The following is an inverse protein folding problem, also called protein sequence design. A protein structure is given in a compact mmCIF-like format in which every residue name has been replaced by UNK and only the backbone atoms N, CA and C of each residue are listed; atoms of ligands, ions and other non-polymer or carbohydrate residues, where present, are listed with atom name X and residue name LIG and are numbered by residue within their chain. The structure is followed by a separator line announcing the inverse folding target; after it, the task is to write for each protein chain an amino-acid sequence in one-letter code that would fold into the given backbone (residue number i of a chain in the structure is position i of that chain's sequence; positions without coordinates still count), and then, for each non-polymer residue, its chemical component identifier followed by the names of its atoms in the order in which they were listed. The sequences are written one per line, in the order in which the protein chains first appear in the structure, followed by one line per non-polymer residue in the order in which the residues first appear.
data_IF_151810335077
#
_entry.id   IF_151810335077
#
_cell.length_a   1.000
_cell.length_b   1.000
_cell.length_c   1.000
_cell.angle_alpha   90.00
_cell.angle_beta   90.00
_cell.angle_gamma   90.00
#
_symmetry.space_group_name_H-M   'P 1'
#
loop_
_entity.id
_entity.type
_entity.pdbx_description
1 polymer ?
#
# COMPACT_ATOMS: atom_id res chain seq x y z
N UNK A 1 27.13 -4.12 52.45
CA UNK A 1 27.46 -2.98 53.14
C UNK A 1 26.13 -2.15 53.49
N UNK A 2 25.69 -1.68 54.49
CA UNK A 2 25.69 -2.34 55.91
C UNK A 2 24.52 -1.14 56.58
N UNK A 3 23.79 -2.12 57.69
CA UNK A 3 23.37 -1.57 58.43
C UNK A 3 22.93 -0.42 58.88
N UNK A 4 21.25 -0.05 59.14
CA UNK A 4 20.95 0.66 60.39
C UNK A 4 19.43 0.94 60.32
N UNK A 5 18.33 0.83 60.80
CA UNK A 5 18.16 0.48 62.40
C UNK A 5 16.83 1.62 61.93
N UNK A 6 15.72 1.75 63.13
CA UNK A 6 14.63 0.84 63.34
C UNK A 6 13.52 1.68 63.84
N UNK A 7 12.16 1.31 64.05
CA UNK A 7 11.51 1.55 64.18
C UNK A 7 11.27 2.23 65.54
N UNK A 8 9.90 1.84 67.10
CA UNK A 8 8.16 2.71 66.49
C UNK A 8 8.30 3.72 67.51
N UNK A 9 6.77 4.03 67.75
CA UNK A 9 5.92 4.10 68.58
C UNK A 9 5.13 5.27 68.97
N UNK A 10 3.64 5.36 68.14
CA UNK A 10 2.16 6.26 68.06
C UNK A 10 2.24 6.88 69.92
N UNK A 11 0.83 7.72 69.79
CA UNK A 11 -0.09 8.54 69.35
C UNK A 11 0.27 9.58 70.33
N UNK A 12 -1.27 10.03 69.29
CA UNK A 12 -1.71 10.95 70.21
C UNK A 12 -1.81 12.83 70.08
N UNK A 13 -3.09 13.38 68.93
CA UNK A 13 -4.14 14.48 69.57
C UNK A 13 -2.87 15.95 70.01
N UNK A 14 -3.26 16.82 69.37
CA UNK A 14 -3.85 18.23 69.67
C UNK A 14 -3.44 19.10 68.87
N UNK A 15 -4.73 19.95 67.90
CA UNK A 15 -5.46 20.88 68.60
C UNK A 15 -5.06 22.12 68.13
N UNK A 16 -5.38 22.45 67.08
CA UNK A 16 -5.79 23.90 66.96
C UNK A 16 -7.18 24.01 66.25
N UNK A 17 -8.22 24.34 67.40
CA UNK A 17 -8.75 25.78 67.29
C UNK A 17 -9.37 26.62 65.94
N UNK A 18 -10.35 26.78 65.59
CA UNK A 18 -11.82 27.15 66.26
C UNK A 18 -12.58 27.07 65.22
N UNK A 19 -14.05 26.85 65.56
CA UNK A 19 -15.18 26.90 65.14
C UNK A 19 -15.74 28.21 64.74
N UNK A 20 -16.43 27.87 63.14
CA UNK A 20 -17.63 28.99 63.39
C UNK A 20 -17.88 30.48 64.29
N UNK A 21 -17.89 31.35 62.92
CA UNK A 21 -18.87 32.62 62.85
C UNK A 21 -19.61 32.47 61.60
N UNK A 22 -20.82 32.03 61.98
CA UNK A 22 -22.04 31.80 61.11
C UNK A 22 -22.53 33.57 61.23
N UNK A 23 -22.46 33.82 59.72
CA UNK A 23 -22.81 35.74 59.39
C UNK A 23 -23.24 35.86 58.16
N UNK A 24 -24.53 35.72 58.01
CA UNK A 24 -26.08 35.63 57.37
C UNK A 24 -25.37 36.54 55.74
N UNK A 25 -25.45 35.92 54.51
CA UNK A 25 -25.09 36.84 53.66
C UNK A 25 -26.08 37.85 53.58
N UNK A 26 -25.65 39.38 54.16
CA UNK A 26 -25.99 40.55 53.96
C UNK A 26 -26.46 40.60 51.90
N UNK A 27 -27.32 40.91 51.52
CA UNK A 27 -27.49 40.78 50.73
C UNK A 27 -27.45 42.10 50.08
N UNK A 28 -26.22 42.41 49.67
CA UNK A 28 -25.49 43.06 49.05
C UNK A 28 -25.45 43.11 47.53
N UNK A 29 -26.53 43.75 46.61
CA UNK A 29 -26.60 43.84 45.41
C UNK A 29 -25.88 42.83 44.25
N UNK A 30 -26.52 41.64 44.85
CA UNK A 30 -26.23 40.58 43.66
C UNK A 30 -26.91 40.71 42.01
N UNK A 31 -28.17 41.75 42.30
CA UNK A 31 -28.97 42.32 40.74
C UNK A 31 -27.63 42.85 39.73
N UNK A 32 -26.52 43.59 40.38
CA UNK A 32 -25.34 44.70 39.38
C UNK A 32 -24.87 43.45 39.17
N UNK A 33 -24.64 42.39 39.48
CA UNK A 33 -23.28 41.47 39.16
C UNK A 33 -24.20 40.31 38.46
N UNK A 34 -25.39 39.95 38.72
CA UNK A 34 -26.48 39.18 37.80
C UNK A 34 -26.38 39.70 36.21
N UNK A 35 -26.99 41.31 36.57
CA UNK A 35 -26.89 41.94 34.83
C UNK A 35 -25.81 42.45 34.64
N UNK A 36 -24.28 42.32 34.92
CA UNK A 36 -23.57 42.28 34.25
C UNK A 36 -23.15 40.46 33.73
N UNK A 37 -23.33 39.90 34.31
CA UNK A 37 -22.98 38.03 34.12
C UNK A 37 -23.68 38.10 32.81
N UNK A 38 -25.31 38.23 33.09
CA UNK A 38 -26.49 38.17 31.49
C UNK A 38 -25.92 39.27 30.68
N UNK A 39 -25.20 40.38 30.72
CA UNK A 39 -24.68 41.01 29.80
C UNK A 39 -23.62 40.53 28.75
N UNK A 40 -23.16 39.82 30.09
CA UNK A 40 -21.71 39.09 29.22
C UNK A 40 -21.84 38.26 28.71
N UNK A 41 -23.04 37.27 29.00
CA UNK A 41 -23.33 36.33 28.37
C UNK A 41 -24.02 36.24 27.09
N UNK A 42 -24.92 37.64 27.00
CA UNK A 42 -25.54 37.88 25.49
C UNK A 42 -24.26 38.22 25.07
N UNK A 43 -23.58 39.19 25.11
CA UNK A 43 -22.29 39.73 24.49
C UNK A 43 -21.40 38.60 23.75
N UNK A 44 -20.87 37.57 24.67
CA UNK A 44 -20.87 36.09 23.66
C UNK A 44 -21.36 35.66 23.28
N UNK A 45 -22.69 35.51 23.20
CA UNK A 45 -23.97 34.97 22.47
C UNK A 45 -23.70 35.52 20.93
N UNK A 46 -23.75 36.86 21.04
CA UNK A 46 -23.73 37.63 19.83
C UNK A 46 -22.56 37.55 19.56
N UNK A 47 -20.98 37.94 20.13
CA UNK A 47 -20.33 36.91 19.41
C UNK A 47 -19.88 35.72 18.89
N UNK A 48 -20.57 35.05 19.26
CA UNK A 48 -20.44 33.61 18.70
C UNK A 48 -21.14 33.06 17.38
N UNK A 49 -22.50 34.01 17.01
CA UNK A 49 -23.41 33.88 16.19
C UNK A 49 -22.69 34.94 14.94
N UNK A 50 -21.84 35.99 15.46
CA UNK A 50 -21.72 36.90 14.61
C UNK A 50 -20.53 36.57 13.87
N UNK A 51 -19.38 35.83 14.83
CA UNK A 51 -17.78 34.98 14.11
C UNK A 51 -18.72 33.46 13.09
N UNK A 52 -19.58 32.69 13.77
CA UNK A 52 -20.34 31.76 12.89
C UNK A 52 -20.92 32.44 11.56
N UNK A 53 -21.43 33.42 11.46
CA UNK A 53 -21.88 34.48 10.23
C UNK A 53 -20.85 34.74 9.37
N UNK A 54 -20.06 35.18 10.28
CA UNK A 54 -18.55 35.55 9.13
C UNK A 54 -17.69 34.62 9.15
N UNK A 55 -18.05 33.31 9.93
CA UNK A 55 -17.35 32.05 9.10
C UNK A 55 -18.04 31.33 7.77
N UNK A 56 -19.48 31.45 8.00
CA UNK A 56 -20.30 30.73 6.86
C UNK A 56 -20.12 31.73 5.50
N UNK A 57 -20.24 33.43 5.85
CA UNK A 57 -19.91 33.99 4.77
C UNK A 57 -18.32 34.19 4.03
N UNK A 58 -17.38 33.92 4.96
CA UNK A 58 -15.88 34.17 4.23
C UNK A 58 -16.12 32.44 3.15
N UNK A 59 -16.78 31.47 4.25
CA UNK A 59 -16.99 29.76 3.50
C UNK A 59 -17.68 29.99 2.27
N UNK A 60 -18.50 30.73 1.87
CA UNK A 60 -19.10 31.01 0.66
C UNK A 60 -18.68 32.25 -0.51
N UNK A 61 -17.65 33.21 0.41
CA UNK A 61 -16.74 34.03 -0.39
C UNK A 61 -15.46 33.43 -1.29
N UNK A 62 -14.97 32.39 0.00
CA UNK A 62 -13.94 31.40 -0.29
C UNK A 62 -13.78 30.37 -0.99
N UNK A 63 -15.42 29.97 -1.35
CA UNK A 63 -15.56 28.93 -2.26
C UNK A 63 -15.02 29.63 -3.48
N UNK A 64 -13.71 29.76 -4.08
CA UNK A 64 -13.40 30.03 -5.56
C UNK A 64 -14.54 29.18 -6.41
N UNK A 65 -14.93 29.71 -7.02
CA UNK A 65 -16.31 28.48 -7.95
C UNK A 65 -14.87 27.60 -8.70
N UNK A 66 -15.26 26.00 -8.34
CA UNK A 66 -14.84 25.08 -8.99
C UNK A 66 -14.41 25.42 -10.04
N UNK A 67 -12.89 25.51 -10.01
CA UNK A 67 -12.21 26.01 -11.63
C UNK A 67 -12.65 25.16 -12.45
N UNK A 68 -13.56 26.05 -13.72
CA UNK A 68 -13.88 25.51 -15.13
C UNK A 68 -13.16 24.06 -15.39
N UNK A 69 -13.15 23.24 -15.16
CA UNK A 69 -12.27 21.97 -15.63
C UNK A 69 -12.46 22.53 -17.56
N UNK A 70 -11.74 23.49 -17.65
CA UNK A 70 -11.65 23.88 -19.07
C UNK A 70 -11.06 22.50 -19.56
N UNK A 71 -12.13 21.50 -20.06
CA UNK A 71 -11.79 20.17 -20.53
C UNK A 71 -10.66 20.52 -21.44
N UNK A 72 -8.82 20.01 -21.30
CA UNK A 72 -7.83 20.38 -21.61
C UNK A 72 -7.97 19.29 -22.80
N UNK A 73 -7.71 19.54 -24.27
CA UNK A 73 -7.62 18.73 -25.32
C UNK A 73 -6.26 17.73 -25.15
N UNK A 74 -6.09 16.72 -25.28
CA UNK A 74 -4.38 16.02 -25.32
C UNK A 74 -3.89 16.78 -26.17
N UNK A 75 -2.20 16.93 -25.67
CA UNK A 75 -1.68 17.10 -26.69
C UNK A 75 -1.50 15.87 -28.09
N UNK A 76 -0.85 15.82 -29.14
CA UNK A 76 -0.68 14.84 -30.31
C UNK A 76 0.53 13.71 -29.10
N UNK A 77 1.25 14.22 -28.45
CA UNK A 77 2.25 13.62 -27.56
C UNK A 77 1.56 12.76 -26.83
N UNK A 78 1.24 13.38 -25.97
CA UNK A 78 -0.26 12.54 -25.37
C UNK A 78 -0.99 11.56 -25.78
N UNK A 79 -1.49 11.86 -26.79
CA UNK A 79 -2.89 10.67 -27.56
C UNK A 79 -1.40 9.56 -28.02
N UNK A 80 -0.06 10.00 -28.71
CA UNK A 80 0.58 9.39 -29.02
C UNK A 80 0.98 8.13 -28.59
N UNK A 81 1.39 9.16 -26.88
CA UNK A 81 2.19 7.69 -25.84
C UNK A 81 0.68 7.06 -25.02
N UNK A 82 -0.55 7.35 -24.98
CA UNK A 82 -1.29 6.96 -24.11
C UNK A 82 -1.72 6.05 -24.74
N UNK A 83 -1.88 6.07 -26.53
CA UNK A 83 -2.62 4.96 -26.86
C UNK A 83 -1.97 3.58 -27.27
N UNK A 84 -0.63 3.65 -26.64
CA UNK A 84 0.31 2.40 -26.44
C UNK A 84 0.22 1.73 -25.07
N UNK A 85 -0.78 2.42 -23.86
CA UNK A 85 -1.22 1.88 -22.56
C UNK A 85 -2.40 1.46 -22.86
N UNK A 86 -3.04 0.09 -21.76
CA UNK A 86 -3.40 -0.46 -21.01
C UNK A 86 -4.94 -0.12 -20.86
N UNK A 87 -4.30 1.03 -19.96
CA UNK A 87 -5.66 2.16 -19.54
C UNK A 87 -5.53 3.71 -20.03
N UNK A 88 -5.98 3.58 -21.63
CA UNK A 88 -5.34 4.89 -22.42
C UNK A 88 -6.45 6.28 -21.77
N UNK A 89 -7.76 6.05 -21.30
CA UNK A 89 -8.10 6.91 -20.70
C UNK A 89 -7.92 7.70 -19.39
N UNK A 90 -7.12 6.78 -18.22
CA UNK A 90 -6.65 7.22 -17.09
C UNK A 90 -5.62 7.36 -17.97
N UNK A 91 -4.67 7.26 -18.44
CA UNK A 91 -3.15 8.02 -18.69
C UNK A 91 -3.34 9.04 -19.51
N UNK A 92 -4.30 9.37 -20.00
CA UNK A 92 -5.02 10.86 -20.56
C UNK A 92 -4.84 11.45 -19.46
N UNK A 93 -6.07 11.39 -18.76
CA UNK A 93 -6.96 12.12 -17.43
C UNK A 93 -5.31 12.36 -16.84
N UNK A 94 -4.56 11.47 -16.61
CA UNK A 94 -3.72 11.21 -15.05
C UNK A 94 -2.19 12.32 -16.08
N UNK A 95 -1.90 12.32 -17.41
CA UNK A 95 -1.52 13.34 -17.79
C UNK A 95 -1.35 14.72 -17.78
N UNK A 96 -2.79 14.84 -17.78
CA UNK A 96 -3.63 16.49 -18.48
C UNK A 96 -3.31 16.93 -17.39
N UNK A 97 -3.76 16.24 -16.13
CA UNK A 97 -3.61 16.38 -14.50
C UNK A 97 -1.91 17.24 -13.95
N UNK A 98 -1.20 16.94 -14.82
CA UNK A 98 -0.05 16.88 -14.26
C UNK A 98 0.76 18.74 -14.91
N UNK A 99 0.92 19.36 -13.98
CA UNK A 99 1.25 20.86 -14.28
C UNK A 99 2.72 20.56 -15.81
N UNK A 100 2.69 21.18 -16.33
CA UNK A 100 3.62 21.43 -17.28
C UNK A 100 3.47 20.25 -18.72
N UNK A 101 2.72 19.46 -18.36
CA UNK A 101 2.37 18.33 -19.58
C UNK A 101 1.74 18.80 -21.00
N UNK A 102 1.34 19.65 -21.00
CA UNK A 102 0.88 20.26 -22.22
C UNK A 102 2.10 20.45 -23.33
N UNK A 103 3.37 20.90 -22.42
CA UNK A 103 4.29 21.65 -23.23
C UNK A 103 5.49 20.24 -23.98
N UNK A 104 5.20 19.34 -22.83
CA UNK A 104 5.92 18.14 -22.70
C UNK A 104 6.14 17.08 -23.89
N UNK A 105 7.53 16.90 -24.40
CA UNK A 105 7.36 16.03 -25.55
C UNK A 105 7.48 14.77 -24.66
N UNK A 106 7.25 13.59 -25.88
CA UNK A 106 7.56 12.12 -25.88
C UNK A 106 8.51 11.55 -24.64
N UNK A 107 9.65 12.18 -24.56
CA UNK A 107 10.37 11.25 -23.37
C UNK A 107 10.35 12.09 -21.73
N UNK A 108 9.61 13.47 -22.10
CA UNK A 108 9.39 13.98 -20.99
C UNK A 108 8.48 13.62 -19.81
N UNK A 109 7.29 12.62 -21.13
CA UNK A 109 5.90 12.09 -20.67
C UNK A 109 6.63 10.83 -19.68
N UNK A 110 7.93 10.32 -20.16
CA UNK A 110 7.97 8.73 -19.63
C UNK A 110 8.22 9.71 -18.28
N UNK A 111 9.78 10.56 -17.81
CA UNK A 111 8.78 10.81 -16.44
C UNK A 111 7.98 11.92 -15.83
N UNK A 112 7.32 12.34 -16.16
CA UNK A 112 6.15 12.74 -15.30
C UNK A 112 5.47 11.69 -15.46
N UNK A 113 5.32 10.74 -16.18
CA UNK A 113 4.30 9.12 -16.23
C UNK A 113 5.00 8.21 -14.38
N UNK A 114 6.37 8.32 -14.53
CA UNK A 114 7.14 7.74 -13.11
C UNK A 114 6.62 8.79 -12.13
N UNK A 115 6.98 10.21 -12.00
CA UNK A 115 6.79 11.02 -10.74
C UNK A 115 4.99 10.82 -10.73
N UNK A 116 4.06 10.63 -11.57
CA UNK A 116 2.75 10.47 -10.80
C UNK A 116 2.50 9.52 -10.58
N UNK A 117 2.94 8.32 -11.04
CA UNK A 117 2.62 6.97 -10.30
C UNK A 117 3.16 7.05 -9.26
N UNK A 118 4.37 7.49 -8.96
CA UNK A 118 5.06 7.57 -7.57
C UNK A 118 4.33 8.30 -6.29
N UNK A 119 3.91 9.40 -7.14
CA UNK A 119 3.06 10.46 -6.26
C UNK A 119 1.71 9.70 -5.88
N UNK A 120 0.84 9.17 -6.96
CA UNK A 120 -0.44 8.75 -6.28
C UNK A 120 -0.38 6.83 -5.40
N UNK A 121 0.58 6.51 -5.38
CA UNK A 121 1.76 5.30 -4.65
C UNK A 121 1.89 6.04 -3.27
N UNK A 122 2.31 7.05 -2.84
CA UNK A 122 2.86 8.15 -1.73
C UNK A 122 1.60 8.01 -1.20
N UNK A 123 0.73 9.24 -1.74
CA UNK A 123 -0.44 9.30 -1.16
C UNK A 123 -1.23 8.34 -0.76
N UNK A 124 -1.70 7.24 -1.49
CA UNK A 124 -2.20 5.90 -1.18
C UNK A 124 -1.70 5.21 -0.18
N UNK A 125 -0.48 5.31 0.21
CA UNK A 125 0.71 4.82 1.42
C UNK A 125 0.08 5.56 2.80
N UNK A 126 0.21 6.85 2.42
CA UNK A 126 -0.21 8.03 3.71
C UNK A 126 -1.50 7.68 4.12
N UNK A 127 -1.97 7.58 3.12
CA UNK A 127 -4.20 7.55 2.92
C UNK A 127 -4.21 6.36 3.88
N UNK A 128 -3.72 5.08 3.60
CA UNK A 128 -3.99 3.52 4.31
C UNK A 128 -3.81 4.04 5.77
N UNK A 129 -1.95 4.67 5.46
CA UNK A 129 -1.86 4.25 6.97
C UNK A 129 -2.25 5.09 8.36
N UNK A 130 -3.57 6.22 7.18
CA UNK A 130 -4.29 7.38 8.54
C UNK A 130 -5.41 6.48 9.36
N UNK A 131 -5.70 5.23 8.84
CA UNK A 131 -6.51 4.37 9.51
C UNK A 131 -5.89 3.17 10.47
N UNK A 132 -4.60 3.87 11.05
CA UNK A 132 -3.53 2.67 11.61
C UNK A 132 -4.61 2.50 12.76
N UNK A 133 -5.31 3.27 13.77
CA UNK A 133 -5.69 3.30 14.70
C UNK A 133 -7.17 2.78 15.08
N UNK A 134 -7.51 2.29 14.27
CA UNK A 134 -8.85 1.52 13.98
C UNK A 134 -8.83 0.49 14.86
N UNK A 135 -9.86 0.10 15.51
CA UNK A 135 -9.45 -1.59 16.22
C UNK A 135 -9.61 -2.53 15.29
N UNK A 136 -9.11 -3.29 14.92
CA UNK A 136 -9.48 -4.52 13.69
C UNK A 136 -8.96 -5.99 14.72
N UNK A 137 -9.44 -6.58 13.95
CA UNK A 137 -9.18 -8.03 14.54
C UNK A 137 -8.08 -8.82 14.08
N UNK A 138 -7.14 -9.74 14.47
CA UNK A 138 -6.19 -10.24 14.34
C UNK A 138 -5.96 -10.28 13.01
N UNK A 139 -6.91 -10.76 12.39
CA UNK A 139 -6.85 -11.45 11.13
C UNK A 139 -6.54 -9.94 9.80
N UNK A 140 -7.29 -9.16 10.21
CA UNK A 140 -7.85 -7.58 9.45
C UNK A 140 -6.71 -7.41 9.90
N UNK A 141 -6.14 -7.33 10.80
CA UNK A 141 -4.59 -6.57 11.31
C UNK A 141 -3.04 -6.70 10.41
N UNK A 142 -2.78 -8.22 10.76
CA UNK A 142 -2.02 -8.60 9.82
C UNK A 142 -2.16 -8.32 8.12
N UNK A 143 -3.43 -8.81 7.66
CA UNK A 143 -3.60 -7.98 6.35
C UNK A 143 -3.15 -6.91 5.39
N UNK A 144 -3.87 -6.02 7.18
CA UNK A 144 -3.59 -4.33 6.73
C UNK A 144 -2.10 -3.94 6.64
N UNK A 145 -1.03 -4.69 7.92
CA UNK A 145 0.10 -4.50 8.03
C UNK A 145 0.77 -4.98 7.13
N UNK A 146 0.53 -5.94 6.81
CA UNK A 146 1.23 -6.63 4.70
C UNK A 146 0.95 -5.76 3.74
N UNK A 147 -0.11 -5.15 3.84
CA UNK A 147 -0.57 -4.37 2.70
C UNK A 147 0.28 -2.74 2.68
N UNK A 148 0.57 -2.13 3.89
CA UNK A 148 1.37 -1.07 3.73
C UNK A 148 2.50 -1.46 4.37
N UNK A 149 3.36 -2.63 4.07
CA UNK A 149 4.62 -2.71 3.92
C UNK A 149 4.68 -2.87 2.45
N UNK A 150 4.02 -3.42 1.36
CA UNK A 150 4.08 -3.91 0.51
C UNK A 150 3.79 -2.71 -0.76
N UNK A 151 2.73 -1.44 -0.32
CA UNK A 151 2.71 -0.21 -0.15
C UNK A 151 3.70 0.65 -0.25
N UNK A 152 5.05 0.41 0.78
CA UNK A 152 5.85 1.38 1.17
C UNK A 152 7.14 0.72 -0.16
N UNK A 153 6.80 -0.82 0.14
CA UNK A 153 8.18 -1.36 -1.16
C UNK A 153 8.29 -0.70 -2.61
N UNK A 154 6.57 -0.59 -2.81
CA UNK A 154 6.78 -0.37 -4.11
C UNK A 154 6.92 0.86 -4.27
N UNK A 155 7.05 2.31 -3.51
CA UNK A 155 7.07 3.38 -3.43
C UNK A 155 8.93 3.16 -3.53
N UNK A 156 9.54 2.78 -3.03
CA UNK A 156 10.77 2.52 -3.10
C UNK A 156 11.30 2.05 -4.46
N UNK A 157 10.58 1.23 -4.91
CA UNK A 157 10.69 0.70 -6.44
C UNK A 157 10.56 1.38 -7.20
N UNK A 158 9.20 2.23 -7.41
CA UNK A 158 9.03 3.60 -7.81
C UNK A 158 10.03 4.74 -8.18
N UNK A 159 10.60 5.05 -6.48
CA UNK A 159 11.45 6.03 -6.34
C UNK A 159 12.73 5.60 -7.13
N UNK A 160 13.47 4.37 -6.93
CA UNK A 160 14.53 3.62 -8.15
C UNK A 160 14.39 3.69 -8.87
N UNK A 161 13.21 3.26 -10.01
CA UNK A 161 12.85 3.54 -11.09
C UNK A 161 12.83 4.88 -11.69
N UNK A 162 12.35 5.95 -11.12
CA UNK A 162 12.43 7.42 -11.82
C UNK A 162 13.38 7.54 -11.04
N UNK A 163 14.92 7.35 -10.30
CA UNK A 163 15.93 7.74 -10.29
C UNK A 163 17.03 7.36 -11.49
N UNK A 164 16.70 5.95 -11.93
CA UNK A 164 17.24 5.26 -12.69
C UNK A 164 17.05 5.70 -14.37
N UNK A 165 16.10 6.77 -14.73
CA UNK A 165 15.97 6.92 -16.26
C UNK A 165 16.05 8.21 -15.99
N UNK A 166 16.50 9.36 -14.72
CA UNK A 166 16.99 10.87 -14.86
C UNK A 166 18.75 10.66 -15.50
N UNK A 167 18.55 11.87 -16.00
CA UNK A 167 20.10 11.71 -16.99
C UNK A 167 20.87 12.21 -15.74
N UNK A 168 22.30 11.29 -15.35
CA UNK A 168 23.38 12.20 -14.64
C UNK A 168 24.18 13.45 -15.51
N UNK A 169 23.93 14.60 -14.70
CA UNK A 169 24.99 15.67 -15.62
C UNK A 169 26.36 15.31 -15.12
N UNK A 170 26.91 14.23 -14.52
CA UNK A 170 28.81 14.16 -15.12
C UNK A 170 28.58 13.40 -15.87
N UNK A 171 28.04 12.68 -16.81
CA UNK A 171 28.29 11.76 -17.98
C UNK A 171 28.49 10.47 -17.41
N UNK A 172 29.06 9.75 -16.31
CA UNK A 172 28.86 8.92 -16.27
C UNK A 172 27.68 8.41 -15.68
N UNK A 173 27.44 6.47 -15.81
CA UNK A 173 26.20 5.92 -15.84
C UNK A 173 25.82 5.48 -14.20
N UNK A 174 25.60 6.24 -14.14
CA UNK A 174 25.52 6.58 -12.58
C UNK A 174 23.74 6.59 -12.37
N UNK A 175 22.67 6.55 -12.59
CA UNK A 175 21.75 6.00 -12.25
C UNK A 175 21.33 4.49 -12.64
N UNK A 176 21.97 4.06 -11.19
CA UNK A 176 21.86 2.39 -10.62
C UNK A 176 21.15 1.83 -11.12
N UNK A 177 20.64 1.42 -12.01
CA UNK A 177 19.55 0.53 -12.85
C UNK A 177 19.74 0.34 -14.64
N UNK A 178 19.57 -0.60 -14.60
CA UNK A 178 19.85 -0.99 -16.19
C UNK A 178 18.18 -0.54 -16.88
N UNK A 179 17.49 -0.48 -18.25
CA UNK A 179 16.18 -0.62 -18.40
C UNK A 179 15.40 -1.90 -17.64
N UNK A 180 15.70 -2.73 -17.46
CA UNK A 180 15.74 -4.39 -17.23
C UNK A 180 15.38 -4.32 -15.91
N UNK A 181 16.19 -3.58 -15.08
CA UNK A 181 16.07 -3.22 -13.45
C UNK A 181 14.86 -2.50 -13.17
N UNK A 182 14.53 -1.29 -14.21
CA UNK A 182 13.16 -0.39 -14.06
C UNK A 182 12.28 -1.12 -15.00
N UNK A 183 12.24 -1.94 -15.52
CA UNK A 183 10.97 -2.84 -15.68
C UNK A 183 11.01 -3.87 -14.66
N UNK A 184 11.56 -4.47 -13.85
CA UNK A 184 11.64 -4.97 -12.86
C UNK A 184 11.10 -4.61 -11.71
N UNK A 185 11.77 -3.35 -11.21
CA UNK A 185 10.71 -2.83 -9.95
C UNK A 185 9.27 -1.88 -10.30
N UNK A 186 8.93 -1.45 -11.42
CA UNK A 186 7.58 -1.87 -11.90
C UNK A 186 6.36 -2.82 -11.71
N UNK A 187 7.30 -3.91 -12.72
CA UNK A 187 6.49 -5.09 -12.31
C UNK A 187 6.08 -5.58 -10.89
N UNK A 188 7.13 -5.43 -10.17
CA UNK A 188 7.38 -5.25 -8.75
C UNK A 188 5.97 -4.70 -7.57
N UNK A 189 5.86 -3.41 -7.54
CA UNK A 189 5.23 -2.70 -7.92
C UNK A 189 3.56 -3.44 -8.20
N UNK A 190 3.50 -3.78 -9.51
CA UNK A 190 2.42 -3.94 -10.00
C UNK A 190 2.18 -5.35 -8.77
N UNK A 191 2.95 -6.21 -8.58
CA UNK A 191 2.87 -7.46 -8.07
C UNK A 191 2.54 -6.50 -6.64
N UNK A 192 3.18 -6.44 -5.98
CA UNK A 192 2.74 -5.42 -4.43
C UNK A 192 1.64 -5.31 -4.17
N UNK A 193 0.51 -4.47 -5.21
CA UNK A 193 -0.14 -3.77 -5.06
C UNK A 193 -1.44 -5.18 -5.47
N UNK A 194 -1.02 -5.93 -6.07
CA UNK A 194 -2.39 -7.17 -6.40
C UNK A 194 -2.18 -7.78 -4.88
N UNK A 195 -1.30 -8.25 -4.34
CA UNK A 195 -1.21 -9.07 -3.15
C UNK A 195 -1.26 -8.28 -1.87
N UNK A 196 -1.38 -6.77 -2.27
CA UNK A 196 -1.71 -6.41 -0.87
C UNK A 196 -3.68 -6.48 -1.08
N UNK A 197 -3.72 -6.24 -2.43
CA UNK A 197 -5.93 -6.56 -2.41
C UNK A 197 -5.95 -7.78 -1.95
N UNK A 198 -5.36 -8.53 -2.38
CA UNK A 198 -5.60 -10.55 -2.22
C UNK A 198 -5.40 -10.36 -0.66
N UNK A 199 -4.43 -9.68 -0.15
CA UNK A 199 -4.14 -10.25 1.44
C UNK A 199 -5.60 -10.12 2.19
N UNK A 200 -6.51 -9.44 1.47
CA UNK A 200 -7.98 -8.70 2.35
C UNK A 200 -8.81 -10.07 1.72
N UNK A 201 -8.66 -10.76 1.51
CA UNK A 201 -9.52 -12.22 0.15
C UNK A 201 -9.88 -12.96 2.09
N UNK A 202 -11.32 -13.39 1.80
CA UNK A 202 -11.75 -14.12 3.15
C UNK A 202 -11.87 -13.35 3.89
N UNK A 203 -11.73 -12.04 4.56
CA UNK A 203 -12.19 -11.32 5.21
C UNK A 203 -13.31 -9.68 4.57
N UNK A 204 -14.28 -9.75 5.93
CA UNK A 204 -15.20 -8.35 5.17
C UNK A 204 -15.06 -6.72 6.51
N UNK A 205 -15.00 -6.01 5.79
CA UNK A 205 -15.40 -4.85 6.81
C UNK A 205 -14.84 -3.60 6.59
N UNK A 206 -15.13 -2.39 7.21
CA UNK A 206 -14.90 -1.27 6.32
C UNK A 206 -13.52 -0.51 6.38
N UNK A 207 -12.44 -1.53 7.44
CA UNK A 207 -10.97 -1.39 6.83
C UNK A 207 -10.58 -1.79 5.33
N UNK A 208 -11.47 -3.14 5.33
CA UNK A 208 -10.48 -3.62 3.63
C UNK A 208 -11.38 -2.62 2.85
N UNK A 209 -12.60 -1.61 2.77
CA UNK A 209 -13.30 -0.93 1.80
C UNK A 209 -12.59 0.23 2.12
N UNK A 210 -12.28 0.61 2.79
CA UNK A 210 -11.48 1.61 2.94
C UNK A 210 -9.98 1.55 2.52
N UNK A 211 -8.90 0.48 2.43
CA UNK A 211 -7.71 0.53 1.97
C UNK A 211 -8.25 0.60 0.77
N UNK A 212 -8.79 -0.58 0.26
CA UNK A 212 -9.60 -0.96 -1.08
C UNK A 212 -9.72 0.91 -2.09
N UNK A 213 -10.26 1.30 -1.26
CA UNK A 213 -10.71 2.70 -1.84
C UNK A 213 -9.88 3.15 -2.53
N UNK A 214 -8.47 3.47 -1.17
CA UNK A 214 -7.03 4.17 -1.29
C UNK A 214 -6.02 3.55 -2.56
N UNK A 215 -6.10 2.24 -2.52
CA UNK A 215 -5.32 1.69 -3.97
C UNK A 215 -6.17 1.92 -5.08
N UNK A 216 -6.91 2.38 -5.27
CA UNK A 216 -7.98 2.59 -6.45
C UNK A 216 -7.36 3.34 -7.97
N UNK A 217 -7.13 2.51 -8.77
CA UNK A 217 -6.49 2.76 -10.07
C UNK A 217 -5.07 3.13 -10.02
N UNK A 218 -4.34 2.65 -9.11
CA UNK A 218 -2.78 2.35 -9.02
C UNK A 218 -2.41 1.42 -9.72
N UNK A 219 -2.88 -0.19 -9.94
CA UNK A 219 -2.56 -0.74 -10.78
C UNK A 219 -2.27 -0.23 -12.09
N UNK A 220 -3.86 0.17 -12.60
CA UNK A 220 -3.60 0.93 -13.48
C UNK A 220 -2.58 1.92 -14.14
N UNK A 221 -2.62 2.55 -13.25
CA UNK A 221 -1.55 3.36 -13.57
C UNK A 221 -0.25 3.00 -13.80
N UNK A 222 0.70 1.94 -12.80
CA UNK A 222 1.88 1.37 -12.93
C UNK A 222 1.86 0.81 -14.29
N UNK A 223 0.71 0.01 -14.36
CA UNK A 223 0.83 -0.78 -15.83
C UNK A 223 0.80 0.38 -17.52
N UNK A 224 0.17 1.77 -16.86
CA UNK A 224 0.49 2.25 -17.99
C UNK A 224 1.36 2.72 -17.83
N UNK A 225 2.28 3.33 -16.94
CA UNK A 225 3.75 3.91 -16.90
C UNK A 225 4.84 2.54 -17.10
N UNK A 226 4.43 1.22 -17.19
CA UNK A 226 5.42 0.41 -17.94
C UNK A 226 5.31 0.29 -19.21
N UNK A 227 4.39 0.65 -19.85
CA UNK A 227 3.79 0.09 -20.96
C UNK A 227 4.41 1.93 -21.72
N UNK A 228 4.58 2.87 -21.23
CA UNK A 228 5.09 4.04 -21.86
C UNK A 228 6.30 3.92 -21.75
N UNK A 229 7.14 3.40 -20.63
CA UNK A 229 8.73 3.21 -20.62
C UNK A 229 8.83 2.00 -21.58
N UNK A 230 8.58 1.16 -21.88
CA UNK A 230 8.73 0.11 -22.39
C UNK A 230 8.74 0.25 -23.96
N UNK A 231 7.97 1.20 -24.22
CA UNK A 231 7.82 1.86 -25.69
C UNK A 231 8.18 2.99 -25.90
N UNK A 232 9.22 3.45 -24.55
CA UNK A 232 10.38 4.60 -25.46
C UNK A 232 11.73 3.66 -25.07
N UNK A 233 12.04 2.82 -24.60
CA UNK A 233 13.41 2.29 -24.56
C UNK A 233 12.88 1.19 -26.34
N UNK A 234 13.60 1.76 -27.49
CA UNK A 234 13.88 1.17 -28.72
C UNK A 234 14.40 -0.11 -29.02
N UNK A 235 12.89 -0.64 -29.23
CA UNK A 235 12.73 -2.34 -30.49
C UNK A 235 13.47 -3.21 -29.67
N UNK A 236 13.96 -3.76 -28.50
CA UNK A 236 14.64 -4.36 -27.86
C UNK A 236 13.53 -5.45 -26.65
N UNK A 237 12.35 -4.80 -27.26
CA UNK A 237 11.08 -5.23 -26.37
C UNK A 237 9.76 -5.34 -27.96
N UNK A 238 10.30 -5.72 -28.54
CA UNK A 238 9.10 -5.26 -29.83
C UNK A 238 8.33 -6.77 -30.12
N UNK A 239 8.97 -7.96 -29.52
CA UNK A 239 8.12 -9.53 -29.27
C UNK A 239 7.78 -9.81 -27.88
N UNK A 240 7.97 -8.61 -26.71
CA UNK A 240 7.10 -9.11 -25.08
C UNK A 240 5.83 -8.58 -25.66
N UNK A 241 4.76 -9.48 -25.62
CA UNK A 241 3.75 -9.33 -25.66
C UNK A 241 2.98 -8.41 -24.81
N UNK A 242 2.39 -7.41 -24.91
CA UNK A 242 1.77 -6.48 -23.99
C UNK A 242 0.33 -7.20 -24.32
N UNK A 243 0.12 -7.75 -23.99
CA UNK A 243 -1.53 -8.76 -23.85
C UNK A 243 -1.80 -8.31 -22.40
N UNK A 244 -3.12 -8.58 -21.98
CA UNK A 244 -3.55 -8.31 -20.81
C UNK A 244 -3.76 -9.53 -20.13
N UNK A 245 -2.84 -9.87 -19.61
CA UNK A 245 -2.73 -11.31 -18.40
C UNK A 245 -2.71 -10.57 -17.01
N UNK A 246 -4.62 -11.21 -17.51
CA UNK A 246 -5.25 -11.63 -15.64
C UNK A 246 -4.28 -12.94 -15.54
N UNK A 247 -3.35 -12.41 -14.86
CA UNK A 247 -2.58 -13.65 -14.37
C UNK A 247 -3.41 -14.40 -13.22
N UNK A 248 -4.19 -15.48 -13.02
CA UNK A 248 -5.30 -16.26 -12.54
C UNK A 248 -6.65 -15.55 -12.73
N UNK A 249 -7.06 -16.34 -13.94
CA UNK A 249 -8.47 -16.63 -14.28
C UNK A 249 -8.29 -18.24 -14.56
N UNK A 250 -8.68 -19.06 -13.74
CA UNK A 250 -9.50 -19.81 -14.00
C UNK A 250 -10.32 -19.84 -15.40
N UNK A 251 -10.65 -20.02 -16.05
CA UNK A 251 -11.38 -20.60 -17.00
C UNK A 251 -10.37 -20.64 -18.55
N UNK A 252 -10.78 -21.91 -19.31
CA UNK A 252 -10.69 -22.07 -20.75
C UNK A 252 -10.54 -20.97 -20.85
N UNK A 253 -9.80 -21.15 -22.62
CA UNK A 253 -9.79 -21.67 -23.91
C UNK A 253 -9.25 -20.86 -24.86
N UNK A 254 -8.25 -21.24 -25.13
CA UNK A 254 -6.91 -20.84 -25.59
C UNK A 254 -6.57 -21.06 -27.11
N UNK A 255 -7.28 -20.56 -28.41
CA UNK A 255 -7.11 -20.19 -29.81
C UNK A 255 -5.65 -19.27 -29.38
N UNK A 256 -4.64 -20.02 -30.22
CA UNK A 256 -3.69 -19.34 -30.73
C UNK A 256 -2.50 -19.38 -30.11
N UNK A 257 -1.01 -20.57 -30.12
CA UNK A 257 0.10 -20.32 -31.00
C UNK A 257 1.34 -20.52 -29.84
N UNK A 258 1.77 -21.72 -29.70
CA UNK A 258 3.03 -21.47 -29.34
C UNK A 258 2.53 -23.01 -27.94
N UNK A 259 1.74 -23.87 -27.93
CA UNK A 259 1.78 -24.84 -26.89
C UNK A 259 2.08 -25.85 -27.85
N UNK A 260 3.44 -26.43 -27.35
CA UNK A 260 3.84 -27.71 -27.78
C UNK A 260 3.68 -29.12 -26.02
N UNK A 261 3.15 -29.56 -26.22
CA UNK A 261 2.52 -30.55 -25.24
C UNK A 261 2.63 -30.52 -23.38
N UNK A 262 1.65 -29.86 -23.25
CA UNK A 262 0.87 -29.90 -22.38
C UNK A 262 1.46 -29.35 -20.95
N UNK A 263 1.94 -27.85 -20.33
CA UNK A 263 1.40 -27.09 -19.18
C UNK A 263 2.50 -26.43 -18.66
N UNK A 264 3.58 -26.92 -19.02
CA UNK A 264 4.71 -26.21 -18.36
C UNK A 264 5.55 -25.72 -18.99
N UNK A 265 5.66 -24.25 -17.92
CA UNK A 265 6.92 -22.95 -18.26
C UNK A 265 8.11 -23.85 -18.44
N UNK A 266 8.89 -23.23 -19.57
CA UNK A 266 10.20 -23.31 -20.61
C UNK A 266 11.51 -23.25 -19.33
N UNK A 267 11.05 -22.84 -18.62
CA UNK A 267 12.38 -22.74 -17.50
C UNK A 267 12.22 -23.61 -16.37
N UNK A 268 11.03 -25.03 -17.06
CA UNK A 268 11.02 -26.49 -16.40
C UNK A 268 11.49 -27.34 -17.01
N UNK A 269 12.62 -27.79 -17.09
CA UNK A 269 13.62 -28.93 -17.52
C UNK A 269 12.47 -30.08 -17.48
N UNK A 270 13.17 -31.07 -18.44
CA UNK A 270 12.58 -32.25 -18.94
C UNK A 270 12.34 -33.54 -18.01
N UNK A 271 13.31 -33.86 -17.14
CA UNK A 271 12.88 -33.92 -16.00
C UNK A 271 11.74 -33.69 -14.85
N UNK A 272 12.10 -32.45 -14.65
CA UNK A 272 10.76 -32.23 -13.67
C UNK A 272 9.70 -32.33 -14.14
N UNK A 273 9.71 -31.77 -15.53
CA UNK A 273 7.85 -32.29 -16.44
C UNK A 273 7.71 -33.68 -16.39
N UNK A 274 8.30 -34.72 -16.13
CA UNK A 274 8.32 -35.58 -16.41
C UNK A 274 8.06 -36.42 -15.19
N UNK A 275 8.58 -36.10 -13.55
CA UNK A 275 8.44 -36.38 -12.19
C UNK A 275 6.96 -35.76 -12.13
N UNK A 276 6.56 -34.44 -12.49
CA UNK A 276 4.95 -34.14 -12.19
C UNK A 276 3.90 -34.77 -12.93
N UNK A 277 4.34 -35.27 -14.03
CA UNK A 277 3.51 -36.15 -14.87
C UNK A 277 3.30 -37.26 -14.90
N UNK A 278 4.22 -38.06 -13.47
CA UNK A 278 4.08 -39.27 -12.87
C UNK A 278 3.03 -39.46 -12.14
N UNK A 279 2.09 -40.57 -12.24
CA UNK A 279 0.98 -40.45 -10.83
C UNK A 279 1.76 -40.51 -9.71
N UNK A 280 1.34 -40.29 -8.54
CA UNK A 280 2.13 -40.71 -7.21
C UNK A 280 2.75 -41.99 -6.97
N UNK A 281 1.60 -43.00 -7.14
CA UNK A 281 2.23 -44.14 -6.98
C UNK A 281 3.74 -44.96 -7.48
N UNK A 282 4.01 -43.54 -9.17
CA UNK A 282 4.82 -44.73 -10.00
C UNK A 282 6.32 -43.56 -9.31
N UNK A 283 5.85 -42.75 -8.85
CA UNK A 283 7.21 -41.65 -8.05
C UNK A 283 7.88 -42.63 -6.77
N UNK A 284 9.22 -42.78 -7.09
CA UNK A 284 10.07 -43.34 -6.00
C UNK A 284 10.69 -42.77 -4.88
N UNK A 285 9.97 -41.96 -3.82
CA UNK A 285 10.17 -41.33 -2.80
C UNK A 285 11.76 -41.98 -1.87
N UNK A 286 12.72 -40.65 -2.16
CA UNK A 286 13.64 -40.61 -1.20
C UNK A 286 13.99 -41.00 0.86
N UNK A 287 12.12 -39.50 0.64
CA UNK A 287 12.02 -39.76 2.28
C UNK A 287 10.64 -39.72 2.04
N UNK A 288 9.95 -40.27 3.21
CA UNK A 288 8.43 -40.75 3.36
C UNK A 288 8.10 -39.86 4.50
N UNK A 289 7.31 -39.09 4.56
CA UNK A 289 6.71 -37.83 5.65
C UNK A 289 5.18 -38.49 5.82
N UNK A 290 5.16 -38.97 7.49
CA UNK A 290 3.90 -39.97 7.60
C UNK A 290 3.62 -39.14 8.86
N UNK A 291 2.72 -38.54 9.39
CA UNK A 291 1.82 -38.50 10.98
C UNK A 291 1.61 -39.83 11.83
N UNK A 292 1.33 -40.53 11.08
CA UNK A 292 0.99 -41.83 11.64
C UNK A 292 1.92 -43.02 12.42
N UNK A 293 3.21 -42.46 11.22
CA UNK A 293 4.38 -43.38 11.82
C UNK A 293 4.82 -44.58 10.97
N UNK A 294 3.82 -44.44 9.42
CA UNK A 294 3.73 -45.07 8.52
C UNK A 294 5.05 -45.14 7.62
N UNK A 295 5.22 -43.92 7.78
CA UNK A 295 6.54 -43.53 7.05
C UNK A 295 8.18 -43.18 7.23
N UNK A 296 8.98 -42.34 6.61
CA UNK A 296 10.45 -42.49 7.14
C UNK A 296 11.10 -41.94 8.02
N UNK A 297 10.26 -40.58 8.28
CA UNK A 297 9.83 -39.12 9.25
C UNK A 297 8.31 -39.22 9.06
N UNK A 298 8.41 -38.44 10.66
CA UNK A 298 7.34 -37.86 11.56
C UNK A 298 6.87 -36.20 10.95
N UNK A 299 8.12 -35.67 10.76
CA UNK A 299 7.49 -33.89 10.39
C UNK A 299 8.19 -33.80 9.28
N UNK A 300 7.97 -32.81 8.33
CA UNK A 300 8.82 -32.14 7.10
C UNK A 300 9.71 -31.74 7.14
N UNK A 301 10.16 -31.06 8.44
CA UNK A 301 11.32 -30.40 9.48
C UNK A 301 12.28 -31.53 9.21
N UNK A 302 12.16 -32.85 9.59
CA UNK A 302 12.99 -33.88 10.00
C UNK A 302 13.04 -34.23 8.46
N UNK A 303 12.49 -34.03 7.50
CA UNK A 303 12.63 -34.92 5.99
C UNK A 303 13.70 -33.47 5.32
N UNK A 304 13.52 -32.26 5.68
CA UNK A 304 14.69 -31.46 5.10
C UNK A 304 15.47 -31.33 5.96
N UNK A 305 16.09 -32.00 7.08
CA UNK A 305 17.24 -32.04 7.53
C UNK A 305 17.99 -33.31 7.59
N UNK A 306 17.02 -34.62 6.79
CA UNK A 306 17.65 -35.95 6.03
C UNK A 306 17.78 -35.41 5.27
N UNK A 307 18.13 -34.73 4.10
CA UNK A 307 17.85 -34.26 2.37
C UNK A 307 19.52 -33.87 2.84
N UNK A 308 20.83 -34.27 2.11
CA UNK A 308 22.28 -33.72 1.65
C UNK A 308 22.38 -32.53 1.28
N UNK A 309 23.34 -32.03 2.22
CA UNK A 309 23.65 -30.72 1.67
C UNK A 309 24.31 -30.83 0.57
N UNK A 310 24.16 -29.63 -0.66
CA UNK A 310 24.90 -29.68 -1.69
C UNK A 310 24.71 -30.99 -2.41
N UNK A 311 23.49 -31.52 -2.91
CA UNK A 311 22.97 -32.48 -3.75
C UNK A 311 23.73 -32.53 -5.05
N UNK A 312 24.28 -33.30 -5.52
CA UNK A 312 23.75 -33.56 -6.95
C UNK A 312 23.05 -33.91 -7.30
N UNK A 313 22.30 -34.96 -7.02
CA UNK A 313 20.74 -35.57 -7.25
C UNK A 313 19.36 -34.68 -6.68
N UNK A 314 18.63 -34.76 -7.25
CA UNK A 314 17.40 -34.71 -6.45
C UNK A 314 17.05 -35.55 -5.56
N UNK A 315 16.23 -34.90 -4.83
CA UNK A 315 15.79 -35.51 -3.64
C UNK A 315 14.44 -35.40 -3.39
N UNK A 316 13.63 -36.81 -3.28
CA UNK A 316 12.29 -36.57 -3.48
C UNK A 316 11.70 -36.94 -1.99
N UNK A 317 10.91 -35.74 -1.58
CA UNK A 317 10.24 -35.72 -0.43
C UNK A 317 8.80 -36.71 -0.87
N UNK A 318 7.81 -37.24 0.04
CA UNK A 318 6.88 -37.69 -0.49
C UNK A 318 6.29 -37.69 0.92
N UNK A 319 5.21 -36.52 1.23
CA UNK A 319 4.16 -36.03 2.11
C UNK A 319 2.76 -36.77 2.17
N UNK A 320 2.85 -37.80 3.15
CA UNK A 320 1.55 -38.49 3.03
C UNK A 320 0.21 -37.75 3.54
N UNK A 321 -0.53 -36.99 3.46
CA UNK A 321 -1.77 -37.30 4.21
C UNK A 321 -2.41 -37.09 5.37
N UNK A 322 -2.07 -36.84 6.18
CA UNK A 322 -2.06 -36.71 7.54
C UNK A 322 -2.90 -35.65 8.55
#
# INVERSE_FOLDING_TARGET
MAYDRLRPSEPGSSGVTQQQNHEEPKAKNNKRKIVILSVIALTMIVASAVCAGLVIGLREAGADPVGTQVRRKPTQAISKTCSRTRFPNLCVNSLLEFPGSLTANEQDLVHISFNMTLQHFSKALYLANSISFVQMDPRVRSAYDDCLELLDDSVDALSRSLSSIIPSQDGGNNGGGSPQDVMTWLSAALTNHDTCTEGFDGVSGTVKDQVTDKLKDLSELVSNCLSIFAASGGDDFAGVPIQNRRLLSADDDLSGGNVDEENFPKWLGRKERELLNKPVSGIQADITVSKDGSGTVKTIAEAIKKAPEHSTRRIIIYVKAG
#
